data_IF_359686358092
#
_entry.id   IF_359686358092
#
_cell.length_a   1.000
_cell.length_b   1.000
_cell.length_c   1.000
_cell.angle_alpha   90.00
_cell.angle_beta   90.00
_cell.angle_gamma   90.00
#
_symmetry.space_group_name_H-M   'P 1'
#
loop_
_entity.id
_entity.type
_entity.pdbx_description
1 polymer ?
#
# COMPACT_ATOMS: atom_id res chain seq x y z
N UNK A 1 -0.78 22.66 -0.97
CA UNK A 1 -0.04 20.90 -0.92
C UNK A 1 0.81 20.56 -1.36
N UNK A 2 1.56 20.06 -0.80
CA UNK A 2 3.02 19.20 -1.02
C UNK A 2 2.90 18.25 -2.46
N UNK A 3 3.87 18.77 -3.57
CA UNK A 3 4.17 17.89 -4.63
C UNK A 3 5.61 17.93 -4.41
N UNK A 4 6.13 17.34 -3.44
CA UNK A 4 7.46 17.35 -3.70
C UNK A 4 8.07 15.58 -3.57
N UNK A 5 8.99 15.67 -4.42
CA UNK A 5 9.90 14.04 -4.27
C UNK A 5 10.49 13.35 -3.70
N UNK A 6 10.46 12.87 -3.00
CA UNK A 6 11.05 12.54 -1.81
C UNK A 6 11.50 11.12 -1.97
N UNK A 7 13.18 10.52 -1.92
CA UNK A 7 13.40 9.19 -1.81
C UNK A 7 13.96 8.85 -0.62
N UNK A 8 13.45 7.49 0.28
CA UNK A 8 13.77 7.59 1.63
C UNK A 8 15.36 7.01 2.50
N UNK A 9 15.87 6.50 0.85
CA UNK A 9 17.67 6.11 1.00
C UNK A 9 18.49 7.90 1.08
N UNK A 10 17.36 8.92 0.72
CA UNK A 10 18.39 10.48 1.14
C UNK A 10 17.99 11.04 2.35
N UNK A 11 17.46 10.38 3.46
CA UNK A 11 17.13 10.48 4.99
C UNK A 11 17.96 9.95 5.73
N UNK A 12 18.18 10.03 6.96
CA UNK A 12 19.63 9.47 7.79
C UNK A 12 18.55 8.30 8.31
N UNK A 13 19.40 7.13 8.66
CA UNK A 13 18.50 6.19 9.61
C UNK A 13 19.40 5.10 9.48
N UNK A 14 19.16 4.34 10.63
CA UNK A 14 20.24 3.32 10.90
C UNK A 14 19.92 2.11 9.46
N UNK A 15 18.68 1.78 9.42
CA UNK A 15 18.10 0.81 8.77
C UNK A 15 16.71 1.57 7.91
N UNK A 16 16.50 0.83 6.67
CA UNK A 16 15.34 1.28 5.85
C UNK A 16 14.21 1.95 6.00
N UNK A 17 13.83 1.38 7.46
CA UNK A 17 12.40 1.76 7.95
C UNK A 17 12.42 3.06 8.95
N UNK A 18 13.56 3.37 9.59
CA UNK A 18 13.93 4.63 10.15
C UNK A 18 14.15 5.41 8.84
N UNK A 19 15.17 5.59 8.06
CA UNK A 19 14.98 6.49 7.08
C UNK A 19 13.98 6.76 6.14
N UNK A 20 12.65 5.67 6.23
CA UNK A 20 11.10 6.04 5.68
C UNK A 20 10.76 6.32 6.22
N UNK A 21 10.47 6.34 8.28
CA UNK A 21 10.26 7.24 8.78
C UNK A 21 10.40 9.16 9.13
N UNK A 22 11.64 8.88 8.84
CA UNK A 22 12.50 10.17 8.20
C UNK A 22 11.68 10.73 7.11
N UNK A 23 11.42 9.84 6.20
CA UNK A 23 10.78 10.28 4.77
C UNK A 23 9.53 11.15 4.89
N UNK A 24 8.60 10.29 5.75
CA UNK A 24 7.16 10.63 6.12
C UNK A 24 7.49 11.78 7.05
N UNK A 25 7.85 12.05 8.20
CA UNK A 25 7.94 12.75 8.71
C UNK A 25 8.58 13.94 8.62
N UNK A 26 9.35 14.30 7.34
CA UNK A 26 9.31 15.35 6.37
C UNK A 26 8.61 15.62 5.58
N UNK A 27 7.41 15.10 4.96
CA UNK A 27 6.60 14.78 3.75
C UNK A 27 5.17 15.80 4.39
N UNK A 28 5.11 16.54 3.22
CA UNK A 28 3.78 17.03 3.23
C UNK A 28 2.50 16.87 2.70
N UNK A 29 1.24 16.74 3.04
CA UNK A 29 0.22 16.06 2.42
C UNK A 29 0.06 16.32 0.81
N UNK A 30 0.09 15.25 -0.39
CA UNK A 30 0.07 15.45 -1.42
C UNK A 30 1.68 14.76 -1.97
N UNK A 31 2.56 15.08 -1.08
CA UNK A 31 3.98 14.69 -1.65
C UNK A 31 3.75 12.98 -2.12
N UNK A 32 4.88 12.72 -3.12
CA UNK A 32 5.75 11.25 -3.49
C UNK A 32 7.01 11.09 -2.65
N UNK A 33 6.93 9.50 -2.58
CA UNK A 33 7.97 8.87 -1.51
C UNK A 33 8.33 7.77 -2.46
N UNK A 34 9.39 7.69 -3.15
CA UNK A 34 10.43 6.70 -3.38
C UNK A 34 10.83 5.75 -2.40
N UNK A 35 10.99 4.69 -2.11
CA UNK A 35 11.09 3.64 -1.44
C UNK A 35 12.54 2.71 -1.82
N UNK A 36 13.22 2.67 -1.10
CA UNK A 36 14.45 1.94 -1.21
C UNK A 36 14.55 0.93 -2.30
N UNK A 37 15.43 0.57 -3.29
CA UNK A 37 15.54 -0.53 -3.92
C UNK A 37 16.17 -1.99 -2.94
N UNK A 38 15.96 -2.55 -2.76
CA UNK A 38 15.76 -4.28 -2.43
C UNK A 38 15.88 -4.05 -0.60
N UNK A 39 15.07 -3.27 -0.46
CA UNK A 39 14.68 -2.90 0.77
C UNK A 39 13.27 -3.47 1.48
N UNK A 40 13.19 -4.30 2.63
CA UNK A 40 12.47 -4.64 3.29
C UNK A 40 12.36 -3.73 4.51
N UNK A 41 11.16 -3.26 4.60
CA UNK A 41 10.11 -2.09 5.21
C UNK A 41 9.79 -3.83 6.31
N UNK A 42 9.89 -3.98 7.63
CA UNK A 42 9.55 -4.98 8.53
C UNK A 42 9.14 -4.41 9.92
N UNK A 43 8.76 -3.19 10.00
CA UNK A 43 8.07 -2.01 11.10
C UNK A 43 6.65 -1.67 10.93
N UNK A 44 5.97 -2.18 11.60
CA UNK A 44 4.51 -1.47 11.67
C UNK A 44 4.71 -0.40 12.17
N UNK A 45 3.61 0.16 10.67
CA UNK A 45 3.58 2.04 10.53
C UNK A 45 2.03 2.21 10.27
N UNK A 46 1.53 3.28 11.22
CA UNK A 46 0.62 3.89 10.73
C UNK A 46 0.95 5.54 9.91
N UNK A 47 0.58 5.41 8.65
CA UNK A 47 0.54 6.58 7.74
C UNK A 47 -0.62 7.52 7.89
N UNK A 48 -0.74 8.73 8.48
CA UNK A 48 -2.10 9.57 8.44
C UNK A 48 -1.80 10.13 7.58
N UNK A 49 -1.24 10.58 6.87
CA UNK A 49 -0.77 12.25 6.16
C UNK A 49 -1.02 11.77 3.95
N UNK A 50 -1.96 12.39 3.69
CA UNK A 50 -2.10 11.91 2.28
C UNK A 50 -0.37 12.16 1.73
N UNK A 51 -0.31 10.65 1.23
CA UNK A 51 1.05 10.09 0.61
C UNK A 51 1.24 9.17 -0.76
N UNK A 52 2.11 9.25 -1.53
CA UNK A 52 2.17 8.31 -2.68
C UNK A 52 2.98 7.49 -2.28
N UNK A 53 3.53 6.57 -2.04
CA UNK A 53 4.71 5.50 -1.70
C UNK A 53 4.75 5.11 -3.10
N UNK A 54 5.79 5.08 -3.60
CA UNK A 54 6.27 3.90 -5.27
C UNK A 54 7.94 3.27 -4.75
N UNK A 55 7.15 2.12 -5.20
CA UNK A 55 8.48 0.95 -5.10
C UNK A 55 9.35 1.30 -5.96
N UNK A 56 10.31 0.65 -5.98
CA UNK A 56 11.14 0.56 -6.68
C UNK A 56 11.26 -0.69 -8.61
N UNK A 57 10.44 -1.62 -7.79
CA UNK A 57 9.96 -2.77 -8.70
C UNK A 57 9.01 -3.56 -7.63
N UNK A 58 7.83 -4.27 -8.31
CA UNK A 58 7.12 -5.48 -7.41
C UNK A 58 7.76 -6.96 -7.20
N UNK A 59 8.52 -6.93 -8.46
CA UNK A 59 8.94 -8.43 -8.88
C UNK A 59 10.42 -8.34 -7.80
N UNK A 60 11.61 -8.93 -7.91
CA UNK A 60 12.73 -9.72 -8.24
C UNK A 60 13.21 -7.96 -8.13
N UNK A 61 13.88 -7.83 -6.92
CA UNK A 61 15.11 -7.08 -6.18
C UNK A 61 14.21 -5.58 -5.80
N UNK A 62 13.36 -5.88 -5.41
CA UNK A 62 11.67 -4.73 -5.59
C UNK A 62 12.11 -3.89 -3.92
N UNK A 63 10.89 -3.14 -3.68
CA UNK A 63 10.96 -2.54 -2.11
C UNK A 63 9.56 -3.50 -1.84
N UNK A 64 9.19 -4.04 -0.86
CA UNK A 64 9.22 -4.85 0.30
C UNK A 64 8.60 -4.34 1.38
N UNK A 65 7.33 -4.63 1.45
CA UNK A 65 6.55 -4.39 2.68
C UNK A 65 6.15 -6.35 3.02
N UNK A 66 7.36 -6.72 4.27
CA UNK A 66 6.73 -8.50 4.66
C UNK A 66 6.96 -8.29 6.24
N UNK A 67 7.36 -7.76 6.85
CA UNK A 67 8.32 -7.52 8.16
C UNK A 67 6.92 -7.01 9.10
N UNK A 68 6.36 -6.17 8.82
CA UNK A 68 5.14 -5.39 9.71
C UNK A 68 4.15 -4.77 9.01
N UNK A 69 2.51 -4.60 9.87
CA UNK A 69 1.38 -3.84 8.77
C UNK A 69 1.55 -2.56 8.55
N UNK A 70 1.64 -2.34 7.41
CA UNK A 70 1.11 -0.72 7.04
C UNK A 70 -0.29 -0.59 7.37
N UNK A 71 -0.43 0.66 8.04
CA UNK A 71 -1.92 0.99 8.66
C UNK A 71 -2.21 2.78 8.12
N UNK A 72 -3.03 2.59 7.02
CA UNK A 72 -3.35 4.24 6.41
C UNK A 72 -4.94 4.59 7.05
N UNK A 73 -4.73 5.89 7.83
CA UNK A 73 -5.66 6.33 7.70
C UNK A 73 -5.98 7.68 7.65
N UNK A 74 -5.27 8.13 5.70
CA UNK A 74 -5.11 9.06 5.25
C UNK A 74 -5.32 8.62 3.71
N UNK A 75 -5.40 9.88 3.47
CA UNK A 75 -5.62 9.40 1.45
C UNK A 75 -4.62 9.01 1.27
N UNK A 76 -3.81 7.41 0.46
CA UNK A 76 -2.80 7.05 0.02
C UNK A 76 -2.72 6.41 -0.67
N UNK A 77 -1.54 6.32 -1.41
CA UNK A 77 -1.55 5.49 -2.98
C UNK A 77 -0.41 4.38 -2.50
N UNK A 78 -0.29 3.47 -2.78
CA UNK A 78 0.69 2.41 -2.91
C UNK A 78 1.36 2.18 -4.93
N UNK A 79 2.53 1.93 -4.96
CA UNK A 79 2.39 1.58 -6.53
C UNK A 79 3.55 1.03 -6.43
N UNK A 80 4.00 -0.02 -7.04
CA UNK A 80 5.54 -0.29 -7.83
C UNK A 80 6.32 -1.41 -6.84
N UNK A 81 4.95 -1.87 -5.63
CA UNK A 81 5.79 -3.04 -4.86
C UNK A 81 5.62 -4.06 -4.43
N UNK A 82 6.32 -4.95 -3.89
CA UNK A 82 6.08 -6.41 -3.10
C UNK A 82 5.20 -6.16 -1.72
N UNK A 83 4.21 -6.68 -1.79
CA UNK A 83 3.20 -6.06 -0.42
C UNK A 83 3.20 -8.35 0.27
N UNK A 84 3.95 -8.25 1.44
CA UNK A 84 3.66 -10.22 2.10
C UNK A 84 3.19 -9.38 3.34
N UNK A 85 2.44 -10.53 4.42
CA UNK A 85 1.79 -10.66 5.39
C UNK A 85 3.10 -10.66 6.02
N UNK A 86 3.31 -9.93 7.34
CA UNK A 86 4.20 -10.61 8.25
C UNK A 86 3.95 -11.85 8.79
N UNK A 87 4.31 -12.38 9.73
CA UNK A 87 4.62 -13.27 10.49
C UNK A 87 3.67 -13.63 11.73
N UNK A 88 2.53 -12.38 11.76
CA UNK A 88 1.48 -12.09 12.23
C UNK A 88 0.54 -10.53 11.66
N UNK A 89 -0.67 -11.09 11.53
CA UNK A 89 -1.18 -10.00 10.96
C UNK A 89 -1.08 -9.95 9.10
N UNK A 90 -1.73 -8.77 9.07
CA UNK A 90 -1.99 -8.16 7.70
C UNK A 90 -0.69 -7.55 6.88
N UNK A 91 -0.52 -7.61 5.80
CA UNK A 91 0.73 -7.08 5.15
C UNK A 91 0.47 -5.42 4.71
N UNK A 92 -0.78 -5.06 4.38
CA UNK A 92 -1.85 -4.00 4.18
C UNK A 92 -3.22 -3.71 5.18
N UNK A 93 -3.62 -2.40 5.99
CA UNK A 93 -4.84 -2.31 6.67
C UNK A 93 -5.18 -0.89 6.11
N UNK A 94 -6.20 -0.43 5.52
CA UNK A 94 -7.09 0.59 4.82
C UNK A 94 -8.16 0.85 6.31
N UNK A 95 -7.64 1.81 7.18
CA UNK A 95 -8.74 2.21 8.27
C UNK A 95 -9.99 3.00 7.66
N UNK A 96 -10.96 2.94 8.49
CA UNK A 96 -12.46 3.55 7.76
C UNK A 96 -11.86 5.31 8.12
N UNK A 97 -12.17 5.99 6.93
CA UNK A 97 -12.16 7.42 7.06
C UNK A 97 -10.73 7.70 6.47
N UNK A 98 -10.13 6.50 5.77
CA UNK A 98 -8.69 7.65 4.95
C UNK A 98 -9.02 8.21 3.68
N UNK A 99 -10.70 8.76 3.60
CA UNK A 99 -10.93 9.09 2.39
C UNK A 99 -10.68 8.63 0.85
N UNK A 100 -9.93 8.42 0.91
CA UNK A 100 -9.54 7.55 -0.36
C UNK A 100 -7.96 6.52 -0.49
N UNK A 101 -8.45 5.29 -0.85
CA UNK A 101 -7.03 4.61 -1.20
C UNK A 101 -6.75 4.26 -2.51
N UNK A 102 -5.56 3.47 -3.22
CA UNK A 102 -4.77 3.11 -4.17
C UNK A 102 -4.04 2.39 -4.08
N UNK A 103 -4.13 1.00 -5.05
CA UNK A 103 -3.01 0.24 -5.40
C UNK A 103 -2.53 -0.10 -6.44
N UNK A 104 -1.63 0.25 -7.03
CA UNK A 104 -1.37 -0.40 -8.66
C UNK A 104 -0.11 -0.71 -9.02
N UNK A 105 0.27 -1.54 -9.75
CA UNK A 105 1.24 -1.70 -10.31
C UNK A 105 1.83 -2.81 -9.13
N UNK A 106 1.34 -3.46 -8.20
CA UNK A 106 2.25 -4.15 -7.01
C UNK A 106 2.03 -5.64 -7.44
N UNK A 107 2.94 -6.22 -6.58
CA UNK A 107 2.41 -7.72 -6.19
C UNK A 107 2.28 -8.07 -4.81
N UNK A 108 0.95 -8.67 -4.60
CA UNK A 108 0.52 -9.59 -3.30
C UNK A 108 0.40 -10.59 -3.35
N UNK A 109 1.46 -10.64 -1.94
CA UNK A 109 1.16 -12.22 -1.51
C UNK A 109 1.02 -12.15 -0.78
N UNK A 110 0.74 -11.48 0.41
CA UNK A 110 0.05 -11.49 1.74
C UNK A 110 -1.65 -11.07 1.35
N UNK A 111 -1.78 -10.47 2.66
CA UNK A 111 -3.19 -10.02 3.08
C UNK A 111 -3.46 -8.45 2.44
N UNK A 112 -4.53 -7.76 2.06
CA UNK A 112 -4.33 -6.27 1.77
C UNK A 112 -5.62 -6.20 2.61
N UNK A 113 -6.44 -5.68 3.97
CA UNK A 113 -7.54 -5.19 3.91
C UNK A 113 -7.89 -3.89 4.37
N UNK A 114 -9.25 -3.96 3.40
CA UNK A 114 -10.23 -2.49 2.99
C UNK A 114 -10.79 -2.32 3.73
N UNK A 115 -11.31 -1.52 4.79
CA UNK A 115 -12.22 -1.02 5.29
C UNK A 115 -12.54 0.65 5.23
N UNK A 116 -12.52 1.02 3.40
CA UNK A 116 -12.57 2.50 3.74
C UNK A 116 -13.65 2.88 2.45
N UNK A 117 -13.93 3.69 2.37
CA UNK A 117 -15.34 4.34 1.39
C UNK A 117 -15.12 4.70 0.08
N UNK A 118 -13.84 4.60 -0.19
CA UNK A 118 -13.77 4.56 -2.01
C UNK A 118 -11.58 4.09 -2.20
N UNK A 119 -12.03 2.92 -2.68
CA UNK A 119 -10.74 2.16 -2.89
C UNK A 119 -10.51 1.70 -4.55
N UNK A 120 -9.28 1.85 -4.92
CA UNK A 120 -9.08 1.22 -6.22
C UNK A 120 -8.19 0.24 -6.06
N UNK A 121 -8.11 -0.82 -6.73
CA UNK A 121 -6.89 -1.91 -7.00
C UNK A 121 -6.77 -1.72 -8.22
N UNK A 122 -6.18 -2.06 -8.93
CA UNK A 122 -5.53 -2.27 -10.64
C UNK A 122 -4.62 -2.46 -10.87
N UNK A 123 -4.15 -3.58 -11.60
CA UNK A 123 -2.61 -3.67 -12.30
C UNK A 123 -1.94 -4.53 -11.23
N UNK A 124 -2.53 -5.46 -10.43
CA UNK A 124 -2.22 -6.30 -9.55
C UNK A 124 -2.17 -7.64 -9.73
N UNK A 125 -0.88 -7.92 -9.35
CA UNK A 125 -0.57 -9.64 -10.10
C UNK A 125 0.13 -10.29 -8.20
N UNK A 126 -0.21 -11.51 -8.17
CA UNK A 126 0.65 -12.61 -7.00
C UNK A 126 -0.26 -13.53 -6.56
N UNK A 127 -0.55 -14.15 -5.63
CA UNK A 127 -0.97 -15.44 -5.17
C UNK A 127 -1.86 -14.90 -3.74
N UNK A 128 -1.50 -13.87 -3.12
CA UNK A 128 -2.29 -13.04 -1.84
C UNK A 128 -3.85 -12.68 -2.43
N UNK A 129 -4.18 -12.15 -1.14
CA UNK A 129 -5.69 -11.82 -1.16
C UNK A 129 -5.63 -9.90 -0.54
N UNK A 130 -6.91 -9.93 -1.67
CA UNK A 130 -7.80 -8.44 -0.89
C UNK A 130 -9.21 -8.97 -0.21
N UNK A 131 -9.37 -7.91 0.52
CA UNK A 131 -10.25 -8.25 1.93
C UNK A 131 -11.29 -7.16 1.46
N UNK A 132 -12.26 -6.89 1.22
CA UNK A 132 -12.93 -5.43 1.59
C UNK A 132 -14.17 -6.08 2.63
N UNK A 133 -14.47 -5.28 3.86
CA UNK A 133 -14.80 -5.17 4.93
C UNK A 133 -16.53 -4.85 4.62
N UNK A 134 -17.43 -5.59 5.43
CA UNK A 134 -18.86 -5.34 5.05
C UNK A 134 -19.93 -4.41 4.97
N UNK A 135 -18.75 -3.12 5.18
CA UNK A 135 -19.52 -1.59 5.16
C UNK A 135 -19.13 -0.96 3.90
N UNK A 136 -18.47 -1.71 3.20
CA UNK A 136 -17.88 -1.53 1.68
C UNK A 136 -18.72 -1.92 0.84
N UNK A 137 -18.94 -0.78 -0.43
CA UNK A 137 -19.35 -0.25 -1.40
C UNK A 137 -19.03 0.78 -2.94
N UNK A 138 -19.04 -0.28 -3.88
CA UNK A 138 -18.23 0.38 -5.21
C UNK A 138 -16.79 0.91 -5.40
N UNK A 139 -16.20 -0.03 -4.66
CA UNK A 139 -14.95 0.17 -4.38
C UNK A 139 -14.37 -0.83 -6.11
N UNK A 140 -13.78 -0.75 -6.52
CA UNK A 140 -12.86 -1.29 -7.93
C UNK A 140 -11.72 -2.05 -7.73
N UNK A 141 -11.49 -3.65 -7.78
CA UNK A 141 -10.38 -4.50 -8.55
C UNK A 141 -10.76 -4.57 -9.86
N UNK A 142 -9.42 -4.35 -10.62
CA UNK A 142 -9.72 -4.19 -12.21
C UNK A 142 -8.25 -4.94 -12.64
N UNK A 143 -8.20 -5.36 -13.42
CA UNK A 143 -7.04 -5.89 -13.82
C UNK A 143 -5.77 -6.30 -13.37
N UNK A 144 -6.52 -7.41 -12.61
CA UNK A 144 -5.75 -8.15 -11.41
C UNK A 144 -5.79 -9.04 -11.88
N UNK A 145 -4.21 -10.50 -11.70
CA UNK A 145 -4.26 -11.56 -12.02
C UNK A 145 -3.80 -12.59 -10.64
N UNK A 146 -3.82 -13.49 -10.15
CA UNK A 146 -3.78 -14.29 -9.23
C UNK A 146 -4.10 -13.84 -7.99
N UNK A 147 -4.93 -13.00 -7.57
CA UNK A 147 -5.31 -12.62 -6.19
C UNK A 147 -6.54 -13.25 -5.95
N UNK A 148 -6.90 -13.58 -4.85
CA UNK A 148 -8.41 -13.64 -4.19
C UNK A 148 -8.56 -12.83 -4.29
N UNK A 149 -9.91 -12.17 -4.06
CA UNK A 149 -10.89 -11.23 -3.89
C UNK A 149 -11.96 -11.75 -2.63
N UNK A 150 -12.29 -11.24 -1.81
CA UNK A 150 -13.27 -11.45 -0.71
C UNK A 150 -13.67 -10.07 -0.73
N UNK A 151 -14.79 -10.17 -1.24
CA UNK A 151 -15.93 -8.81 -1.13
C UNK A 151 -16.88 -9.36 -0.29
N UNK A 152 -16.74 -8.74 1.33
CA UNK A 152 -18.32 -8.48 2.50
C UNK A 152 -19.09 -7.74 1.80
N UNK A 153 -18.83 -6.52 1.13
CA UNK A 153 -19.68 -5.47 0.78
C UNK A 153 -20.24 -5.65 -0.34
N UNK A 154 -20.40 -4.48 -1.51
CA UNK A 154 -21.22 -4.23 -2.61
C UNK A 154 -20.40 -3.56 -3.63
N UNK A 155 -19.23 -4.05 -3.57
CA UNK A 155 -17.68 -3.92 -4.71
C UNK A 155 -17.61 -4.25 -6.25
N UNK A 156 -17.41 -3.87 -6.98
CA UNK A 156 -16.92 -4.01 -8.42
C UNK A 156 -15.46 -4.95 -8.52
N UNK A 157 -15.87 -6.32 -8.61
CA UNK A 157 -14.82 -6.78 -8.62
C UNK A 157 -14.82 -7.97 -10.09
N UNK A 158 -13.36 -7.70 -10.70
CA UNK A 158 -13.19 -8.15 -12.43
C UNK A 158 -12.77 -7.04 -13.42
N UNK A 159 -12.49 -6.95 -14.20
CA UNK A 159 -11.83 -6.55 -15.64
C UNK A 159 -13.15 -5.45 -16.08
N UNK A 160 -13.25 -4.19 -15.76
CA UNK A 160 -13.97 -3.33 -16.02
C UNK A 160 -13.69 -2.56 -17.11
N UNK A 161 -14.43 -2.86 -18.53
CA UNK A 161 -14.76 -2.78 -20.01
C UNK A 161 -14.85 -1.20 -20.12
#
# INVERSE_FOLDING_TARGET
>A
MGNGWRHAAAYDGVDADARLDAAIASASAGDVIYLEKTATYATDRTINKRLKLIGTNAWADGSEVSGGTWTFDAECRLEGMLIRDPSSGNGVEVAPGAAHFAISDCVITGTVNIDEDIARVTDVTGGGEIVFTSNTSGRIVDASAGIKVTDNGSNTIGDIA
#
